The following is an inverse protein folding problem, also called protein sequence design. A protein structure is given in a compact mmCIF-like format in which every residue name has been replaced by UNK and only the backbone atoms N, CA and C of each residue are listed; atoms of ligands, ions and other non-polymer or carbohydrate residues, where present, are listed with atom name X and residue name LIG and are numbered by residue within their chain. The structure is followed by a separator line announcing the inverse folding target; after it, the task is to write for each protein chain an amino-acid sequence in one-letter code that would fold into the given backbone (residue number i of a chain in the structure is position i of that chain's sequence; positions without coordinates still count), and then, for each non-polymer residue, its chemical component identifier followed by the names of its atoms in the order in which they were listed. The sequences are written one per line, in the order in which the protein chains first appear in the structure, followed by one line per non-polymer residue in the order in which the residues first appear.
data_IF_882216872701
#
_entry.id   IF_882216872701
#
_cell.length_a   1.000
_cell.length_b   1.000
_cell.length_c   1.000
_cell.angle_alpha   90.00
_cell.angle_beta   90.00
_cell.angle_gamma   90.00
#
_symmetry.space_group_name_H-M   'P 1'
#
loop_
_entity.id
_entity.type
_entity.pdbx_description
1 polymer ?
#
# COMPACT_ATOMS: atom_id res chain seq x y z
N UNK A 1 -0.56 -14.01 -20.71
CA UNK A 1 0.64 -13.29 -19.99
C UNK A 1 0.01 -13.33 -18.79
N UNK A 2 0.88 -13.52 -17.59
CA UNK A 2 0.62 -13.35 -15.99
C UNK A 2 0.76 -12.29 -15.70
N UNK A 3 0.24 -10.48 -15.39
CA UNK A 3 0.66 -9.64 -14.84
C UNK A 3 0.97 -9.83 -13.25
N UNK A 4 1.77 -9.27 -13.05
CA UNK A 4 2.38 -9.50 -11.48
C UNK A 4 1.74 -7.84 -10.49
N UNK A 5 1.09 -8.95 -9.62
CA UNK A 5 0.21 -7.23 -8.81
C UNK A 5 1.15 -7.15 -7.21
N UNK A 6 1.68 -5.73 -7.22
CA UNK A 6 2.99 -6.04 -6.36
C UNK A 6 2.43 -5.24 -5.23
N UNK A 7 2.02 -5.43 -4.23
CA UNK A 7 1.50 -5.00 -2.88
C UNK A 7 2.35 -4.51 -1.72
N UNK A 8 1.94 -3.20 -1.16
CA UNK A 8 2.58 -2.97 -0.40
C UNK A 8 2.54 -3.22 1.10
N UNK A 9 3.29 -4.23 1.93
CA UNK A 9 3.68 -4.20 3.21
C UNK A 9 4.46 -3.59 4.42
N UNK A 10 3.87 -3.77 5.61
CA UNK A 10 3.83 -2.42 6.63
C UNK A 10 4.50 -3.22 7.52
N UNK A 11 3.80 -4.28 8.24
CA UNK A 11 3.86 -5.16 8.66
C UNK A 11 3.20 -6.77 8.14
N UNK A 12 2.92 -7.97 9.57
CA UNK A 12 2.58 -9.31 9.23
C UNK A 12 1.29 -8.64 8.93
N UNK A 13 -0.13 -7.86 9.44
CA UNK A 13 -1.18 -8.04 9.09
C UNK A 13 -1.47 -7.15 7.80
N UNK A 14 -0.81 -6.38 6.97
CA UNK A 14 -0.62 -5.68 6.10
C UNK A 14 -0.24 -7.10 4.93
N UNK A 15 0.83 -8.21 4.96
CA UNK A 15 1.65 -8.93 4.73
C UNK A 15 0.23 -10.35 4.23
N UNK A 16 -0.44 -10.52 4.94
CA UNK A 16 -1.15 -11.85 5.18
C UNK A 16 -2.48 -11.42 4.94
N UNK A 17 -2.88 -10.24 4.46
CA UNK A 17 -3.86 -9.27 4.02
C UNK A 17 -3.40 -9.56 2.53
N UNK A 18 -2.49 -9.16 1.94
CA UNK A 18 -1.88 -8.98 0.23
C UNK A 18 -1.80 -10.64 0.04
N UNK A 19 -1.38 -11.35 0.92
CA UNK A 19 -0.90 -12.67 0.20
C UNK A 19 -2.53 -13.11 0.14
N UNK A 20 -3.41 -13.05 0.75
CA UNK A 20 -5.15 -13.75 1.15
C UNK A 20 -5.46 -13.10 -0.65
N UNK A 21 -5.48 -11.68 -0.60
CA UNK A 21 -5.99 -11.00 -1.21
C UNK A 21 -5.67 -11.44 -2.53
N UNK A 22 -4.65 -12.12 -3.07
CA UNK A 22 -4.20 -12.60 -4.19
C UNK A 22 -2.85 -11.46 -4.44
N UNK A 23 -2.08 -11.35 -4.47
CA UNK A 23 -0.88 -10.60 -4.86
C UNK A 23 0.42 -11.76 -5.15
N UNK A 24 0.76 -11.12 -5.78
CA UNK A 24 1.76 -12.03 -6.93
C UNK A 24 3.24 -11.95 -6.69
N UNK A 25 3.41 -10.48 -6.09
CA UNK A 25 4.44 -10.16 -5.25
C UNK A 25 4.41 -8.71 -3.72
N UNK A 26 5.38 -9.06 -2.81
CA UNK A 26 5.07 -8.14 -2.06
C UNK A 26 6.17 -7.09 -1.86
N UNK A 27 6.25 -6.10 -1.50
CA UNK A 27 7.04 -5.25 -1.58
C UNK A 27 7.34 -4.63 0.36
N UNK A 28 8.72 -5.06 1.08
CA UNK A 28 9.12 -4.41 2.36
C UNK A 28 10.22 -3.58 2.39
N UNK A 29 10.23 -2.89 3.15
CA UNK A 29 11.58 -1.99 4.12
C UNK A 29 11.69 -2.92 5.22
N UNK A 30 13.08 -2.96 5.58
CA UNK A 30 13.61 -2.81 6.47
C UNK A 30 13.83 -1.91 7.68
N UNK A 31 13.97 -1.58 8.93
CA UNK A 31 14.37 -0.20 9.91
C UNK A 31 15.15 0.31 9.13
N UNK A 32 15.13 1.47 8.81
CA UNK A 32 16.09 2.48 7.71
C UNK A 32 16.11 1.96 6.64
N UNK A 33 17.07 3.11 5.76
CA UNK A 33 17.26 2.76 4.66
C UNK A 33 16.25 2.97 3.35
N UNK A 34 14.72 3.35 4.07
CA UNK A 34 13.81 3.05 2.92
C UNK A 34 12.98 4.41 2.98
N UNK A 35 12.16 4.48 2.01
CA UNK A 35 11.44 5.41 1.89
C UNK A 35 10.28 5.85 2.65
N UNK A 36 9.97 4.94 3.22
CA UNK A 36 8.55 4.18 4.34
C UNK A 36 9.20 4.23 5.98
N UNK A 37 10.06 4.98 6.17
CA UNK A 37 10.83 4.80 7.86
C UNK A 37 9.94 4.93 8.74
N UNK A 38 8.88 5.36 8.53
CA UNK A 38 8.08 5.61 9.60
C UNK A 38 6.85 4.53 9.53
N UNK A 39 6.96 3.80 8.54
CA UNK A 39 6.16 2.44 8.81
C UNK A 39 6.84 1.47 10.31
N UNK A 40 5.89 0.66 10.16
CA UNK A 40 6.74 -0.42 11.24
C UNK A 40 7.49 -0.84 10.75
N UNK A 41 7.62 -1.51 9.59
CA UNK A 41 8.84 -2.31 9.18
C UNK A 41 9.27 -3.73 9.72
N UNK A 42 9.89 -4.34 9.06
CA UNK A 42 10.36 -5.36 9.49
C UNK A 42 11.89 -5.35 9.71
N UNK A 43 12.39 -6.40 10.51
CA UNK A 43 13.55 -6.70 11.24
C UNK A 43 14.53 -7.77 10.12
N UNK A 44 15.34 -7.99 9.90
CA UNK A 44 16.78 -9.08 9.27
C UNK A 44 15.93 -10.56 9.68
N UNK A 45 15.53 -10.49 10.70
CA UNK A 45 14.74 -12.17 11.95
C UNK A 45 13.62 -12.44 11.81
N UNK A 46 12.92 -11.36 10.64
CA UNK A 46 11.45 -11.47 10.20
C UNK A 46 11.88 -12.31 8.84
N UNK A 47 12.79 -11.99 8.31
CA UNK A 47 12.65 -13.00 6.52
C UNK A 47 12.39 -14.41 6.86
N UNK A 48 12.62 -15.01 7.64
CA UNK A 48 12.05 -16.18 7.83
C UNK A 48 10.24 -16.27 8.01
N UNK A 49 9.99 -15.82 8.40
CA UNK A 49 8.48 -15.73 8.90
C UNK A 49 7.62 -15.23 7.59
N UNK A 50 8.52 -14.07 7.34
CA UNK A 50 7.91 -13.19 5.93
C UNK A 50 7.89 -14.03 4.74
N UNK A 51 9.10 -15.06 4.32
CA UNK A 51 9.09 -16.36 3.74
C UNK A 51 8.07 -17.15 3.57
N UNK A 52 7.52 -17.73 5.12
CA UNK A 52 6.23 -18.79 5.25
C UNK A 52 5.24 -18.23 5.86
N UNK A 53 4.78 -16.88 5.34
CA UNK A 53 3.81 -16.54 5.04
C UNK A 53 3.36 -16.10 3.69
N UNK A 54 4.90 -15.66 2.64
CA UNK A 54 4.09 -15.49 1.28
C UNK A 54 4.10 -16.88 0.59
N UNK A 55 4.71 -18.31 1.12
CA UNK A 55 5.13 -19.22 0.15
C UNK A 55 5.61 -18.78 -1.44
N UNK A 56 4.83 -18.87 -2.26
CA UNK A 56 5.06 -18.71 -3.48
C UNK A 56 4.99 -17.00 -3.95
N UNK A 57 4.85 -16.52 -3.62
CA UNK A 57 4.77 -14.91 -3.72
C UNK A 57 6.44 -14.45 -3.32
N UNK A 58 6.18 -13.33 -4.46
CA UNK A 58 7.49 -13.23 -4.41
C UNK A 58 8.19 -11.88 -3.43
N UNK A 59 8.91 -11.73 -3.08
CA UNK A 59 9.38 -10.98 -1.79
C UNK A 59 10.68 -10.03 -2.55
N UNK A 60 10.18 -8.40 -2.26
CA UNK A 60 11.30 -7.12 -2.96
C UNK A 60 11.40 -6.69 -1.79
N UNK A 61 12.62 -5.90 -1.20
CA UNK A 61 13.54 -5.60 -0.23
C UNK A 61 13.50 -4.09 -1.12
N UNK A 62 13.15 -3.02 -0.22
CA UNK A 62 13.38 -1.64 -0.53
C UNK A 62 14.40 -1.55 0.53
N UNK A 63 15.64 -0.60 -0.53
CA UNK A 63 16.72 -0.20 -0.17
C UNK A 63 17.04 1.31 -0.95
N UNK A 64 15.83 2.11 -1.02
CA UNK A 64 15.68 3.05 -1.68
C UNK A 64 15.48 4.73 -1.12
N UNK A 65 16.45 4.81 -0.54
CA UNK A 65 16.98 6.27 0.33
C UNK A 65 18.78 6.60 0.01
N UNK A 66 18.82 8.16 -0.11
CA UNK A 66 20.26 8.40 -0.68
C UNK A 66 21.22 7.55 0.50
N UNK A 67 22.34 7.14 0.68
CA UNK A 67 23.51 6.70 1.21
C UNK A 67 24.68 7.68 1.61
N UNK A 68 24.68 7.71 2.18
CA UNK A 68 26.73 8.27 2.68
C UNK A 68 27.19 7.30 2.97
N UNK A 69 28.55 7.88 2.92
CA UNK A 69 29.82 7.31 3.14
C UNK A 69 29.64 6.20 4.02
N UNK A 70 29.23 6.95 5.42
CA UNK A 70 29.20 6.37 6.73
C UNK A 70 28.60 5.13 6.21
N UNK A 71 27.65 4.94 5.87
CA UNK A 71 26.28 4.49 5.97
C UNK A 71 26.58 2.93 5.18
N UNK A 72 27.83 3.18 3.95
CA UNK A 72 27.83 2.65 3.06
C UNK A 72 28.57 0.84 3.44
N UNK A 73 28.82 0.62 4.69
CA UNK A 73 29.00 -0.54 5.40
C UNK A 73 28.08 -1.69 5.86
N UNK A 74 27.37 -0.76 6.52
CA UNK A 74 25.66 -1.25 6.74
C UNK A 74 25.07 -1.57 6.00
N UNK A 75 25.19 -0.57 4.90
CA UNK A 75 23.70 -1.20 3.50
C UNK A 75 24.78 -2.98 3.09
N UNK A 76 26.04 -2.76 2.71
CA UNK A 76 26.75 -3.86 2.24
C UNK A 76 26.54 -5.02 3.16
N UNK A 77 26.72 -4.95 4.89
CA UNK A 77 25.88 -5.90 5.32
C UNK A 77 24.81 -6.21 5.76
N UNK A 78 24.03 -5.22 5.25
CA UNK A 78 22.44 -5.89 5.14
C UNK A 78 22.03 -6.76 3.69
N UNK A 79 22.48 -6.41 2.66
CA UNK A 79 22.92 -6.91 1.28
C UNK A 79 23.24 -8.03 1.34
N UNK A 80 24.19 -8.03 2.19
CA UNK A 80 25.06 -9.84 2.31
C UNK A 80 23.73 -10.78 3.29
N UNK A 81 23.18 -10.35 4.15
CA UNK A 81 22.16 -11.32 4.83
C UNK A 81 21.37 -11.56 4.21
N UNK A 82 20.54 -10.63 3.30
CA UNK A 82 19.53 -10.46 2.56
C UNK A 82 19.47 -11.15 0.93
N UNK A 83 21.08 -11.49 0.84
CA UNK A 83 21.11 -12.33 -0.60
C UNK A 83 20.42 -14.07 -0.37
N UNK A 84 19.76 -14.43 -1.73
CA UNK A 84 19.02 -15.32 -1.60
C UNK A 84 17.51 -15.62 -0.54
N UNK A 85 17.47 -14.71 -0.18
CA UNK A 85 16.36 -14.55 0.87
C UNK A 85 15.18 -13.47 0.05
N UNK A 86 15.84 -12.84 -0.44
CA UNK A 86 14.78 -11.41 -1.26
C UNK A 86 14.89 -12.09 -2.92
N UNK A 87 13.49 -11.89 -3.70
CA UNK A 87 13.59 -12.12 -4.59
C UNK A 87 14.26 -10.89 -5.90
N UNK A 88 14.10 -9.86 -4.94
CA UNK A 88 15.18 -8.51 -5.54
C UNK A 88 14.96 -7.83 -4.38
N UNK A 89 16.39 -6.42 -5.10
CA UNK A 89 16.31 -5.21 -4.12
C UNK A 89 15.56 -4.06 -4.92
N UNK A 90 14.72 -3.30 -4.46
CA UNK A 90 14.16 -2.28 -5.16
C UNK A 90 15.26 -1.15 -4.45
N UNK A 91 16.30 -0.52 -5.37
CA UNK A 91 16.95 1.01 -4.81
C UNK A 91 17.19 1.46 -5.79
N UNK A 92 17.94 2.69 -6.04
CA UNK A 92 18.07 3.46 -6.80
C UNK A 92 19.89 4.12 -6.66
N UNK A 93 20.50 4.32 -5.50
CA UNK A 93 21.58 4.55 -5.82
C UNK A 93 22.46 4.04 -5.98
N UNK A 94 23.64 4.54 -6.47
CA UNK A 94 24.86 3.89 -7.62
C UNK A 94 25.56 3.03 -6.94
N UNK A 95 25.95 3.47 -5.79
CA UNK A 95 26.57 2.44 -5.26
C UNK A 95 25.32 1.18 -4.35
N UNK A 96 24.60 1.51 -4.11
CA UNK A 96 23.93 0.10 -3.69
C UNK A 96 23.44 -0.11 -5.09
N UNK A 97 23.59 -0.07 -6.13
CA UNK A 97 23.57 -0.85 -7.59
C UNK A 97 24.75 -1.93 -7.56
N UNK A 98 25.80 -0.96 -7.37
CA UNK A 98 27.00 -1.80 -7.47
C UNK A 98 27.14 -3.05 -6.91
N UNK A 99 27.05 -2.63 -5.75
CA UNK A 99 26.75 -3.77 -4.51
C UNK A 99 26.19 -4.55 -4.53
N UNK A 100 24.77 -4.71 -5.65
CA UNK A 100 24.05 -5.47 -6.13
C UNK A 100 24.32 -6.21 -6.91
N UNK A 101 25.26 -6.15 -7.94
CA UNK A 101 25.84 -6.63 -9.39
C UNK A 101 26.65 -7.14 -8.84
N UNK A 102 28.22 -6.69 -7.60
CA UNK A 102 29.26 -7.30 -7.09
C UNK A 102 27.83 -8.61 -6.18
N UNK A 103 27.10 -8.64 -5.49
CA UNK A 103 26.41 -9.56 -4.52
C UNK A 103 26.05 -10.62 -5.69
N UNK A 104 25.52 -10.46 -6.73
CA UNK A 104 24.49 -11.16 -7.82
C UNK A 104 23.51 -11.14 -6.89
N UNK A 105 22.94 -10.17 -6.75
CA UNK A 105 21.27 -9.90 -5.82
C UNK A 105 20.40 -9.00 -6.97
N UNK A 106 19.30 -9.37 -8.09
CA UNK A 106 18.84 -9.17 -8.80
C UNK A 106 18.21 -7.69 -8.29
N UNK A 107 18.03 -6.83 -9.10
CA UNK A 107 17.45 -5.60 -8.50
C UNK A 107 16.87 -4.92 -9.23
N UNK A 108 15.52 -4.25 -9.10
CA UNK A 108 14.59 -3.59 -9.67
C UNK A 108 15.28 -1.93 -9.32
N UNK A 109 15.29 -0.96 -10.37
CA UNK A 109 15.63 0.17 -10.25
C UNK A 109 14.56 1.24 -9.68
N UNK A 110 13.99 1.56 -8.18
CA UNK A 110 13.20 2.31 -7.77
C UNK A 110 12.73 3.56 -8.48
N UNK A 111 11.28 3.88 -8.01
CA UNK A 111 10.51 5.23 -8.96
C UNK A 111 12.02 6.62 -8.61
N UNK A 112 12.55 6.58 -7.39
CA UNK A 112 13.76 7.34 -6.83
C UNK A 112 14.32 8.14 -8.06
N UNK A 113 14.88 6.90 -9.23
CA UNK A 113 15.79 7.52 -10.10
C UNK A 113 15.38 8.19 -11.33
N UNK A 114 13.96 8.52 -11.24
CA UNK A 114 12.88 9.11 -12.01
C UNK A 114 13.01 8.70 -13.72
N UNK A 115 13.21 7.75 -13.79
CA UNK A 115 13.40 6.95 -15.16
C UNK A 115 12.52 7.36 -16.02
N UNK A 116 12.45 8.02 -17.09
CA UNK A 116 11.31 8.90 -17.78
C UNK A 116 11.47 8.99 -19.33
N UNK A 117 12.33 8.64 -19.47
CA UNK A 117 12.93 7.66 -20.94
C UNK A 117 13.66 7.13 -21.53
N UNK A 118 13.88 6.73 -22.86
CA UNK A 118 14.08 5.39 -23.22
C UNK A 118 15.92 4.95 -23.06
N UNK A 119 16.49 6.40 -23.24
CA UNK A 119 17.95 6.08 -22.77
C UNK A 119 18.21 6.05 -21.44
N UNK A 120 17.51 6.53 -20.40
CA UNK A 120 17.83 6.39 -19.09
C UNK A 120 17.47 4.68 -18.84
N UNK A 121 16.69 4.47 -19.23
CA UNK A 121 15.95 2.76 -19.48
C UNK A 121 17.29 1.76 -20.15
N UNK A 122 17.41 2.26 -20.77
CA UNK A 122 19.12 1.55 -21.90
C UNK A 122 20.01 1.64 -20.83
N UNK A 123 20.21 2.81 -20.03
CA UNK A 123 21.59 2.14 -18.84
C UNK A 123 21.22 1.59 -18.04
N UNK A 124 20.50 1.38 -17.38
CA UNK A 124 20.03 0.74 -16.28
C UNK A 124 20.29 -0.77 -16.55
N UNK A 125 19.58 -0.59 -17.78
CA UNK A 125 19.70 -2.01 -18.42
C UNK A 125 20.99 -2.67 -18.84
N UNK A 126 22.18 -1.78 -18.84
CA UNK A 126 23.32 -2.01 -19.24
C UNK A 126 23.82 -2.19 -17.60
N UNK A 127 23.50 -1.17 -16.48
CA UNK A 127 23.74 -1.67 -15.10
C UNK A 127 23.53 -3.12 -14.33
N UNK A 128 22.29 -4.42 -15.43
CA UNK A 128 22.10 -5.19 -14.87
C UNK A 128 20.49 -5.02 -14.33
N UNK A 129 20.26 -3.94 -14.26
CA UNK A 129 18.49 -4.08 -13.92
C UNK A 129 17.94 -4.68 -14.91
N UNK A 130 16.86 -5.91 -13.79
CA UNK A 130 16.34 -6.72 -14.36
C UNK A 130 14.56 -5.94 -14.35
N UNK A 131 14.17 -4.96 -14.06
CA UNK A 131 12.96 -4.05 -13.81
C UNK A 131 12.68 -2.65 -13.50
N UNK A 132 12.26 -1.64 -13.97
CA UNK A 132 12.43 -0.73 -13.49
C UNK A 132 10.85 -0.04 -13.09
N UNK A 133 11.17 0.38 -12.00
CA UNK A 133 9.70 1.13 -11.42
C UNK A 133 9.73 2.72 -11.93
N UNK A 134 9.02 2.94 -13.22
CA UNK A 134 9.21 4.47 -13.71
C UNK A 134 8.71 5.75 -12.84
N UNK A 135 8.95 6.92 -13.56
CA UNK A 135 8.64 7.73 -13.10
C UNK A 135 6.60 7.80 -13.69
N UNK A 136 6.26 8.60 -12.33
CA UNK A 136 4.88 8.53 -11.88
C UNK A 136 4.28 9.77 -12.78
N UNK A 137 5.43 10.21 -12.98
CA UNK A 137 5.35 11.85 -14.40
C UNK A 137 4.90 10.90 -15.85
N UNK A 138 4.48 10.01 -16.36
CA UNK A 138 4.40 9.80 -17.38
C UNK A 138 3.03 9.07 -17.71
N UNK A 139 2.85 9.85 -19.49
CA UNK A 139 1.72 9.25 -20.21
C UNK A 139 1.95 7.80 -20.52
N UNK A 140 1.09 7.22 -20.86
CA UNK A 140 0.99 5.44 -21.14
C UNK A 140 1.30 5.50 -23.11
N UNK A 141 1.59 6.57 -23.44
CA UNK A 141 2.57 6.68 -24.95
C UNK A 141 4.01 6.68 -24.53
N UNK A 142 4.16 6.99 -23.35
CA UNK A 142 5.99 7.03 -23.01
C UNK A 142 6.51 5.76 -22.41
N UNK A 143 5.21 5.07 -21.36
CA UNK A 143 5.15 4.23 -21.23
C UNK A 143 5.91 3.31 -22.10
N UNK A 144 4.88 3.07 -23.29
CA UNK A 144 4.54 2.11 -24.21
C UNK A 144 6.03 2.35 -24.48
N UNK A 145 6.85 3.59 -24.89
CA UNK A 145 8.09 3.29 -25.66
C UNK A 145 9.53 2.42 -24.06
N UNK A 146 8.89 2.71 -23.71
CA UNK A 146 9.88 2.14 -22.41
C UNK A 146 10.17 1.08 -21.95
N UNK A 147 8.50 0.31 -21.73
CA UNK A 147 8.36 -0.95 -21.99
C UNK A 147 9.02 -1.85 -22.76
N UNK A 148 9.20 -1.38 -24.23
CA UNK A 148 10.21 -1.96 -25.48
C UNK A 148 11.43 -2.48 -24.82
N UNK A 149 11.99 -1.69 -23.92
CA UNK A 149 13.68 -2.05 -23.48
C UNK A 149 13.80 -2.57 -22.86
N UNK A 150 12.61 -2.66 -21.66
CA UNK A 150 12.77 -3.59 -20.78
C UNK A 150 11.64 -3.77 -20.00
N UNK A 151 11.40 -4.55 -18.71
CA UNK A 151 10.32 -4.70 -17.80
C UNK A 151 10.18 -3.92 -17.36
N UNK A 152 8.87 -3.38 -17.02
CA UNK A 152 8.19 -2.14 -16.43
C UNK A 152 7.33 -1.77 -15.59
N UNK A 153 7.59 -1.68 -14.43
CA UNK A 153 6.62 -1.62 -12.95
C UNK A 153 6.16 -0.01 -13.10
N UNK A 154 4.76 -0.03 -13.12
CA UNK A 154 3.99 1.11 -12.62
C UNK A 154 2.91 1.07 -11.46
N UNK A 155 3.37 2.57 -11.15
CA UNK A 155 1.87 2.55 -9.41
C UNK A 155 0.65 2.79 -10.35
N UNK A 156 -0.26 1.96 -9.59
CA UNK A 156 -1.60 1.76 -10.72
C UNK A 156 -2.59 2.50 -9.01
N UNK A 157 -2.05 2.36 -8.18
CA UNK A 157 -3.04 3.23 -7.16
C UNK A 157 -2.72 3.40 -5.89
N UNK A 158 -3.41 4.66 -5.27
CA UNK A 158 -2.33 5.30 -4.11
C UNK A 158 -2.14 6.44 -3.82
N UNK A 159 -1.39 7.13 -3.24
CA UNK A 159 -0.98 8.49 -3.16
C UNK A 159 -0.48 8.63 -4.08
N UNK A 160 -0.56 10.10 -4.72
CA UNK A 160 0.11 10.56 -5.44
C UNK A 160 1.08 11.40 -4.80
N UNK A 161 2.60 12.06 -4.95
CA UNK A 161 3.43 13.28 -4.85
C UNK A 161 2.72 14.24 -5.97
N UNK A 162 2.86 15.81 -4.84
CA UNK A 162 2.67 16.89 -5.94
C UNK A 162 3.62 17.36 -6.51
N UNK A 163 5.01 17.03 -6.06
CA UNK A 163 6.42 17.19 -6.60
C UNK A 163 7.16 15.80 -7.50
N UNK A 164 8.06 15.87 -8.28
CA UNK A 164 8.74 15.21 -9.01
C UNK A 164 8.48 13.81 -7.73
N UNK A 165 8.21 12.61 -8.08
CA UNK A 165 8.46 11.59 -7.18
C UNK A 165 9.45 11.32 -6.07
N UNK A 166 9.97 11.88 -5.36
CA UNK A 166 11.26 11.52 -4.85
C UNK A 166 12.36 12.77 -4.68
N UNK A 167 11.61 13.84 -5.33
CA UNK A 167 12.29 15.04 -4.92
C UNK A 167 11.61 16.48 -4.30
N UNK A 168 11.23 16.21 -3.10
CA UNK A 168 10.31 16.67 -2.00
C UNK A 168 11.31 17.47 -0.94
N UNK A 169 11.51 18.82 -0.42
CA UNK A 169 12.24 19.27 0.15
C UNK A 169 11.23 19.84 1.38
N UNK A 170 10.18 19.83 1.10
CA UNK A 170 8.87 20.24 2.16
C UNK A 170 9.20 19.82 3.39
N UNK A 171 9.31 18.25 4.08
CA UNK A 171 9.48 18.41 5.23
C UNK A 171 10.78 17.97 6.01
N UNK A 172 11.86 18.87 5.01
CA UNK A 172 13.22 19.11 6.01
C UNK A 172 12.85 20.76 5.88
N UNK A 173 12.32 21.13 4.92
CA UNK A 173 12.31 22.62 5.54
C UNK A 173 11.25 22.97 6.47
N UNK A 174 10.39 22.28 6.69
CA UNK A 174 9.45 22.75 7.70
C UNK A 174 9.52 21.70 9.00
N UNK A 175 10.08 20.50 8.92
CA UNK A 175 9.95 20.23 9.85
C UNK A 175 11.39 19.24 10.47
N UNK A 176 12.19 19.52 9.46
CA UNK A 176 13.87 19.36 9.68
C UNK A 176 14.31 17.81 9.29
N UNK A 177 13.12 17.29 8.47
CA UNK A 177 12.86 15.58 8.32
C UNK A 177 12.69 15.39 6.53
N UNK A 178 13.98 14.62 6.34
CA UNK A 178 14.24 14.55 4.95
C UNK A 178 13.27 13.52 4.59
N UNK A 179 12.29 13.90 3.55
CA UNK A 179 11.59 13.48 2.36
C UNK A 179 12.23 11.91 1.90
N UNK A 180 13.30 12.16 0.94
CA UNK A 180 14.42 11.17 0.51
C UNK A 180 14.98 10.30 1.57
N UNK A 181 15.00 10.48 2.49
CA UNK A 181 15.17 9.84 3.80
C UNK A 181 14.08 8.73 4.42
N UNK A 182 13.24 9.07 3.87
CA UNK A 182 11.73 8.01 4.53
C UNK A 182 10.97 9.04 5.38
N UNK A 183 11.53 10.11 5.66
CA UNK A 183 10.87 10.53 6.47
C UNK A 183 9.67 11.82 6.20
N UNK A 184 9.14 11.61 5.18
CA UNK A 184 8.02 12.32 4.43
C UNK A 184 6.98 12.78 5.16
N UNK A 185 6.48 13.49 6.35
CA UNK A 185 5.74 14.33 7.15
C UNK A 185 4.62 14.22 6.48
N UNK A 186 4.32 14.46 4.87
CA UNK A 186 3.00 14.14 4.33
C UNK A 186 2.74 15.98 4.50
N UNK A 187 3.50 16.94 4.50
CA UNK A 187 3.12 18.57 4.34
C UNK A 187 2.13 18.70 3.31
N UNK A 188 2.23 18.53 2.39
CA UNK A 188 1.73 18.83 0.87
C UNK A 188 0.06 18.21 0.93
N UNK A 189 -0.32 17.36 1.71
CA UNK A 189 -1.94 16.93 2.28
C UNK A 189 -2.47 17.50 3.42
N UNK A 190 -1.78 18.73 4.04
CA UNK A 190 -2.45 19.96 4.90
C UNK A 190 -2.95 20.84 3.86
N UNK A 191 -4.39 21.23 4.75
CA UNK A 191 -4.16 22.95 3.79
C UNK A 191 -3.70 23.80 4.47
N UNK A 192 -3.10 24.35 3.46
CA UNK A 192 -2.02 26.00 2.79
C UNK A 192 -3.01 26.79 2.54
N UNK A 193 -2.46 27.85 2.98
CA UNK A 193 -2.34 29.24 2.30
C UNK A 193 -1.39 29.70 1.71
N UNK A 194 -1.33 30.16 0.34
CA UNK A 194 0.20 30.23 -0.67
C UNK A 194 -0.35 31.63 -0.84
N UNK A 195 1.13 32.73 -0.55
CA UNK A 195 0.90 34.38 -1.08
C UNK A 195 2.60 34.74 -1.26
N UNK A 196 2.22 35.31 -2.69
CA UNK A 196 3.58 35.43 -2.86
C UNK A 196 3.91 36.64 -2.42
N UNK A 197 5.07 36.89 -2.81
CA UNK A 197 6.19 38.36 -2.01
C UNK A 197 5.37 39.83 -1.83
N UNK A 198 4.41 39.76 -2.84
CA UNK A 198 3.46 40.71 -2.90
C UNK A 198 2.27 40.93 -2.16
N UNK A 199 2.13 39.75 -1.32
CA UNK A 199 0.70 39.38 -0.64
C UNK A 199 -0.32 38.88 -1.46
N UNK A 200 0.09 38.45 -2.88
CA UNK A 200 -1.41 37.81 -3.58
C UNK A 200 -1.50 36.77 -3.09
N UNK A 201 -2.59 36.05 -2.92
CA UNK A 201 -2.94 34.79 -2.66
C UNK A 201 -3.27 34.07 -3.68
N UNK A 202 -2.61 33.07 -4.05
CA UNK A 202 -3.05 32.09 -4.90
C UNK A 202 -4.33 31.10 -4.25
N UNK A 203 -5.13 32.05 -5.21
CA UNK A 203 -6.74 31.73 -5.07
C UNK A 203 -7.10 30.17 -5.57
N UNK A 204 -6.90 29.36 -5.15
CA UNK A 204 -7.91 28.08 -5.61
C UNK A 204 -8.47 28.11 -5.03
N UNK A 205 -10.52 27.71 -6.03
CA UNK A 205 -11.37 27.49 -5.21
C UNK A 205 -11.89 26.92 -4.36
N UNK A 206 -10.10 26.25 -4.20
CA UNK A 206 -10.80 24.96 -2.51
C UNK A 206 -9.85 25.03 -1.42
N UNK A 207 -8.85 26.35 -1.61
CA UNK A 207 -7.56 26.96 -1.25
C UNK A 207 -6.40 25.50 -0.55
N UNK A 208 -6.80 24.36 -1.73
CA UNK A 208 -5.56 23.24 -1.71
C UNK A 208 -4.74 23.03 -2.54
N UNK A 209 -3.51 23.88 -2.99
CA UNK A 209 -2.74 23.79 -3.58
C UNK A 209 -1.75 22.92 -3.93
N UNK A 210 -1.83 21.91 -2.67
CA UNK A 210 -0.70 20.91 -2.87
C UNK A 210 -1.11 19.30 -2.42
N UNK A 211 -3.06 19.25 -2.42
CA UNK A 211 -2.98 17.96 -1.99
C UNK A 211 -3.79 17.17 -3.24
N UNK A 212 -2.83 16.41 -3.97
CA UNK A 212 -3.16 15.47 -5.36
C UNK A 212 -4.27 14.57 -4.74
N UNK A 213 -5.00 14.12 -5.67
CA UNK A 213 -5.81 13.11 -5.44
C UNK A 213 -4.95 11.90 -5.46
N UNK A 214 -5.84 10.84 -4.85
CA UNK A 214 -4.69 9.10 -4.93
C UNK A 214 -5.03 8.74 -6.59
N UNK A 215 -3.97 8.18 -6.92
CA UNK A 215 -3.89 7.40 -8.34
C UNK A 215 -4.79 5.89 -8.30
N UNK A 216 -5.83 6.32 -9.23
CA UNK A 216 -6.51 4.76 -9.65
C UNK A 216 -6.72 4.75 -11.17
N UNK A 217 -5.90 3.30 -11.57
CA UNK A 217 -5.66 3.05 -12.60
C UNK A 217 -6.96 2.02 -13.29
N UNK A 218 -7.96 1.20 -12.22
CA UNK A 218 -8.75 0.47 -12.53
C UNK A 218 -9.97 0.89 -13.64
N UNK A 219 -10.42 2.05 -13.97
CA UNK A 219 -11.21 2.14 -14.93
C UNK A 219 -10.69 2.49 -16.41
N UNK A 220 -9.02 2.62 -16.41
CA UNK A 220 -8.26 1.87 -17.48
C UNK A 220 -7.21 0.83 -17.49
N UNK A 221 -7.80 0.09 -16.74
CA UNK A 221 -6.33 -1.19 -16.48
C UNK A 221 -5.92 -1.84 -17.92
N UNK A 222 -6.59 -2.00 -18.78
CA UNK A 222 -6.64 -2.60 -20.10
C UNK A 222 -5.31 -1.60 -21.14
N UNK A 223 -6.04 0.11 -20.62
CA UNK A 223 -4.51 0.74 -21.38
C UNK A 223 -3.28 0.67 -21.34
N UNK A 224 -3.08 -0.10 -19.45
CA UNK A 224 -2.00 0.36 -18.90
C UNK A 224 -1.49 -1.78 -19.42
N UNK A 225 -2.09 -2.59 -19.34
CA UNK A 225 -1.83 -3.36 -20.09
C UNK A 225 -1.30 -3.68 -21.37
N UNK A 226 -2.32 -2.88 -22.53
CA UNK A 226 -1.84 -2.41 -23.28
C UNK A 226 -0.12 -1.58 -23.87
N UNK A 227 0.21 -0.65 -22.82
CA UNK A 227 1.05 0.02 -22.71
C UNK A 227 2.49 -0.71 -22.37
N UNK A 228 1.93 -2.01 -21.97
CA UNK A 228 3.09 -3.01 -21.95
C UNK A 228 3.70 -3.05 -20.43
N UNK A 229 3.00 -2.67 -19.79
CA UNK A 229 2.91 -2.51 -17.95
C UNK A 229 3.17 -3.89 -17.68
N UNK A 230 4.02 -4.68 -16.98
CA UNK A 230 3.93 -6.52 -16.13
C UNK A 230 3.73 -6.10 -15.08
N UNK A 231 3.79 -4.96 -14.36
CA UNK A 231 4.18 -5.01 -12.58
C UNK A 231 2.96 -3.83 -12.68
N UNK A 232 1.83 -4.09 -11.48
CA UNK A 232 1.14 -3.30 -11.12
C UNK A 232 1.32 -2.90 -9.49
N UNK A 233 1.69 -1.57 -9.31
CA UNK A 233 2.35 -1.44 -7.89
C UNK A 233 1.57 -0.52 -7.49
N UNK A 234 1.34 -1.00 -5.79
CA UNK A 234 0.49 -0.48 -5.07
C UNK A 234 1.47 0.46 -4.41
N UNK A 235 0.48 1.39 -4.03
CA UNK A 235 1.59 2.64 -2.83
C UNK A 235 0.17 2.56 -1.87
N UNK A 236 1.42 2.33 -0.82
CA UNK A 236 0.52 2.57 0.91
C UNK A 236 0.94 1.28 1.54
N UNK A 237 2.21 1.50 2.04
CA UNK A 237 3.06 0.69 2.97
C UNK A 237 2.61 1.01 4.48
N UNK A 238 1.93 2.29 4.55
CA UNK A 238 1.65 2.96 6.12
C UNK A 238 -0.06 2.83 5.88
N UNK A 239 -0.80 2.22 4.85
CA UNK A 239 -1.88 1.83 5.14
C UNK A 239 -2.35 0.39 5.93
N UNK A 240 -3.47 0.48 6.79
CA UNK A 240 -4.33 -0.11 7.29
C UNK A 240 -4.24 -1.75 6.58
N UNK A 241 -4.23 -2.92 6.94
CA UNK A 241 -4.70 -3.91 6.08
C UNK A 241 -5.87 -4.39 5.54
N UNK A 242 -7.11 -3.54 5.96
CA UNK A 242 -8.39 -3.64 4.99
C UNK A 242 -8.03 -3.33 3.71
N UNK A 243 -7.18 -1.53 3.51
CA UNK A 243 -7.06 -0.87 2.73
C UNK A 243 -5.90 -1.57 1.56
N UNK A 244 -4.97 -2.71 2.19
CA UNK A 244 -4.43 -3.55 1.58
C UNK A 244 -5.16 -4.60 0.82
N UNK A 245 -6.01 -5.09 1.64
CA UNK A 245 -7.02 -6.53 1.33
C UNK A 245 -7.94 -5.82 0.02
N UNK A 246 -8.60 -4.92 0.27
CA UNK A 246 -9.48 -3.89 -0.36
C UNK A 246 -9.02 -3.96 -2.10
N UNK A 247 -7.60 -2.59 -2.08
CA UNK A 247 -6.92 -2.81 -3.56
C UNK A 247 -6.36 -3.79 -3.66
N UNK A 248 -6.11 -5.08 -3.35
CA UNK A 248 -5.02 -5.87 -3.63
C UNK A 248 -5.90 -6.75 -4.69
N UNK A 249 -7.49 -6.75 -3.41
CA UNK A 249 -8.35 -8.31 -4.48
C UNK A 249 -9.10 -7.29 -5.25
N UNK A 250 -9.75 -6.35 -5.44
CA UNK A 250 -10.09 -5.60 -6.64
C UNK A 250 -9.23 -5.48 -7.97
N UNK A 251 -7.62 -5.26 -7.99
CA UNK A 251 -7.12 -5.24 -9.17
C UNK A 251 -6.91 -6.42 -8.98
N UNK A 252 -6.95 -7.66 -8.30
CA UNK A 252 -6.19 -8.99 -8.77
C UNK A 252 -7.69 -9.16 -9.85
N UNK A 253 -8.62 -8.93 -9.24
CA UNK A 253 -10.23 -9.25 -9.70
C UNK A 253 -10.23 -8.86 -11.49
N UNK A 254 -9.72 -7.24 -11.78
CA UNK A 254 -9.21 -6.65 -12.45
C UNK A 254 -7.95 -7.58 -13.78
N UNK A 255 -7.25 -7.76 -13.16
CA UNK A 255 -5.91 -8.56 -14.04
C UNK A 255 -6.36 -9.35 -14.17
N UNK A 256 -7.41 -10.33 -13.79
CA UNK A 256 -7.81 -11.81 -13.83
C UNK A 256 -9.30 -11.75 -14.68
N UNK A 257 -9.74 -10.69 -15.40
CA UNK A 257 -10.65 -10.39 -16.29
C UNK A 257 -12.11 -10.80 -15.50
N UNK A 258 -12.01 -9.87 -14.07
CA UNK A 258 -13.49 -9.78 -13.53
C UNK A 258 -13.98 -11.38 -13.88
N UNK A 259 -13.65 -12.50 -12.85
CA UNK A 259 -13.94 -13.76 -13.06
C UNK A 259 -15.02 -13.91 -12.42
N UNK A 260 -16.10 -13.19 -11.79
CA UNK A 260 -17.40 -12.66 -11.22
C UNK A 260 -18.59 -12.33 -12.21
N UNK A 261 -18.10 -11.95 -12.89
CA UNK A 261 -18.88 -11.27 -14.36
C UNK A 261 -18.01 -10.89 -15.90
N UNK A 262 -19.06 -11.36 -16.67
CA UNK A 262 -18.58 -11.03 -18.26
C UNK A 262 -18.43 -9.40 -18.76
N UNK A 263 -19.21 -8.78 -17.88
CA UNK A 263 -19.01 -7.26 -17.88
C UNK A 263 -18.21 -6.51 -17.39
N UNK A 264 -17.31 -6.18 -17.87
CA UNK A 264 -16.10 -5.40 -17.21
C UNK A 264 -16.31 -3.65 -16.88
N UNK A 265 -17.69 -3.52 -17.55
CA UNK A 265 -18.08 -2.24 -16.91
C UNK A 265 -18.80 -2.25 -15.54
N UNK A 266 -19.36 -3.38 -15.60
CA UNK A 266 -20.14 -3.59 -14.36
C UNK A 266 -18.84 -4.21 -13.08
N UNK A 267 -17.85 -5.00 -13.27
CA UNK A 267 -16.91 -5.29 -12.62
C UNK A 267 -16.13 -3.88 -12.29
N UNK A 268 -15.45 -3.02 -12.55
CA UNK A 268 -15.10 -2.03 -12.64
C UNK A 268 -15.78 -1.14 -11.59
N UNK A 269 -17.24 -0.79 -12.14
CA UNK A 269 -18.22 -0.10 -11.40
C UNK A 269 -17.99 -0.76 -9.86
N UNK A 270 -18.30 -1.94 -9.87
CA UNK A 270 -18.19 -2.54 -8.38
C UNK A 270 -16.75 -2.58 -7.73
N UNK A 271 -15.65 -2.61 -8.65
CA UNK A 271 -14.21 -2.41 -8.00
C UNK A 271 -14.35 -1.05 -7.32
N UNK A 272 -14.68 0.40 -8.23
CA UNK A 272 -14.83 1.37 -7.57
C UNK A 272 -15.57 1.63 -6.45
N UNK A 273 -16.55 0.92 -6.89
CA UNK A 273 -17.65 1.32 -5.01
C UNK A 273 -16.71 0.25 -3.69
N UNK A 274 -16.30 -1.13 -3.96
CA UNK A 274 -15.41 -1.55 -3.07
C UNK A 274 -14.27 -0.54 -2.70
N UNK A 275 -13.45 0.73 -3.60
CA UNK A 275 -12.11 1.25 -2.99
C UNK A 275 -12.58 2.23 -2.68
N UNK A 276 -14.01 2.80 -2.89
CA UNK A 276 -14.45 4.14 -1.87
C UNK A 276 -14.99 3.87 -0.55
N UNK A 277 -14.71 2.09 0.07
CA UNK A 277 -14.95 2.07 1.40
C UNK A 277 -13.77 2.35 2.24
N UNK A 278 -12.30 2.21 1.49
CA UNK A 278 -10.78 2.26 2.28
C UNK A 278 -10.38 3.40 1.85
N UNK A 279 -9.35 3.58 2.67
CA UNK A 279 -9.12 4.95 2.68
C UNK A 279 -8.02 5.98 1.19
N UNK A 280 -8.78 6.80 0.40
CA UNK A 280 -8.86 7.84 -0.52
C UNK A 280 -8.98 9.07 -0.41
N UNK A 281 -8.30 9.76 -1.38
CA UNK A 281 -9.07 11.07 -1.20
C UNK A 281 -8.92 11.72 -2.54
N UNK A 282 -10.26 11.61 -2.66
CA UNK A 282 -10.46 11.33 -4.31
C UNK A 282 -9.50 10.59 -5.26
N UNK A 283 -10.31 10.38 -6.79
CA UNK A 283 -9.26 9.64 -7.51
C UNK A 283 -9.00 10.32 -8.78
N UNK A 284 -7.50 10.21 -9.55
CA UNK A 284 -7.31 10.54 -10.73
C UNK A 284 -6.46 9.10 -11.47
N UNK A 285 -6.59 9.81 -12.67
CA UNK A 285 -5.20 9.21 -13.82
C UNK A 285 -4.20 9.42 -13.42
N UNK A 286 -3.85 10.42 -12.64
CA UNK A 286 -2.36 10.39 -12.66
C UNK A 286 -1.90 11.10 -14.07
N UNK A 287 -0.73 11.13 -14.58
CA UNK A 287 -0.08 11.82 -15.63
C UNK A 287 -0.21 10.60 -16.98
N UNK A 288 -0.89 9.30 -16.37
CA UNK A 288 -1.13 8.66 -17.33
C UNK A 288 -2.26 8.80 -18.96
N UNK A 289 -3.31 9.37 -18.67
CA UNK A 289 -4.04 9.99 -19.80
C UNK A 289 -3.82 11.23 -19.82
N UNK A 290 -2.95 12.00 -19.57
CA UNK A 290 -2.86 13.55 -19.96
C UNK A 290 -1.84 14.19 -18.22
N UNK A 291 -1.93 15.63 -18.49
CA UNK A 291 -1.59 16.74 -17.53
C UNK A 291 -2.27 16.97 -16.22
N UNK A 292 -2.44 16.57 -15.37
CA UNK A 292 -3.17 16.61 -14.34
C UNK A 292 -3.30 18.00 -14.38
N UNK A 293 -4.96 18.53 -14.06
CA UNK A 293 -5.65 19.75 -13.79
C UNK A 293 -5.50 19.69 -12.34
N UNK A 294 -6.55 20.87 -12.36
CA UNK A 294 -6.83 21.59 -10.98
C UNK A 294 -7.99 20.62 -10.66
N UNK A 295 -8.48 19.81 -11.05
CA UNK A 295 -9.72 18.79 -10.67
C UNK A 295 -8.51 17.28 -10.19
N UNK A 296 -7.11 17.27 -10.33
CA UNK A 296 -6.44 16.19 -9.77
C UNK A 296 -6.51 16.52 -8.30
N UNK A 297 -6.94 17.55 -7.86
CA UNK A 297 -6.41 18.06 -6.26
C UNK A 297 -7.80 17.71 -5.64
N UNK A 298 -7.57 17.46 -4.21
CA UNK A 298 -8.22 16.28 -3.44
C UNK A 298 -8.34 17.48 -2.80
N UNK A 299 -9.90 17.99 -1.90
CA UNK A 299 -10.69 18.25 -0.62
C UNK A 299 -10.85 17.93 0.25
N UNK A 300 -10.07 16.92 0.84
CA UNK A 300 -10.05 16.16 1.28
C UNK A 300 -9.05 15.93 2.72
N UNK A 301 -8.94 16.64 4.34
CA UNK A 301 -7.81 16.15 4.90
C UNK A 301 -7.71 15.00 5.32
N UNK A 302 -8.99 14.43 6.19
CA UNK A 302 -8.96 13.22 6.77
C UNK A 302 -9.38 11.64 5.96
N UNK A 303 -9.56 11.86 4.48
CA UNK A 303 -9.35 10.98 3.70
C UNK A 303 -11.20 11.08 3.45
N UNK A 304 -11.66 10.30 2.33
CA UNK A 304 -13.12 10.30 1.60
C UNK A 304 -13.54 8.97 1.99
N UNK A 305 -13.31 8.00 2.60
CA UNK A 305 -13.43 6.56 2.63
C UNK A 305 -14.83 6.74 3.48
N UNK A 306 -15.66 5.76 2.65
CA UNK A 306 -17.40 6.11 3.22
C UNK A 306 -17.37 4.90 4.33
N UNK A 307 -16.41 4.30 5.16
CA UNK A 307 -15.78 3.37 5.83
C UNK A 307 -15.18 3.73 7.11
N UNK A 308 -14.94 4.00 8.42
CA UNK A 308 -14.69 4.13 8.97
C UNK A 308 -14.30 2.10 9.93
N UNK A 309 -13.29 2.53 10.98
CA UNK A 309 -12.98 1.16 11.70
C UNK A 309 -12.75 1.65 13.59
N UNK A 310 -13.62 1.19 14.33
CA UNK A 310 -13.40 1.46 15.47
C UNK A 310 -12.85 0.01 16.18
N UNK A 311 -11.90 0.07 17.03
CA UNK A 311 -11.35 -0.75 18.07
C UNK A 311 -12.57 -1.23 19.13
N UNK A 312 -12.66 -2.26 19.11
CA UNK A 312 -13.91 -2.96 20.66
C UNK A 312 -13.31 -3.64 21.37
N UNK A 313 -12.74 -4.73 20.95
CA UNK A 313 -12.07 -5.60 21.83
C UNK A 313 -10.97 -7.14 21.04
N UNK A 314 -10.96 -8.11 21.75
CA UNK A 314 -9.34 -8.89 21.29
C UNK A 314 -10.01 -10.54 21.25
N UNK A 315 -10.11 -11.55 20.29
CA UNK A 315 -10.49 -12.55 20.54
C UNK A 315 -9.33 -13.28 21.70
N UNK A 316 -9.55 -13.66 22.68
CA UNK A 316 -8.23 -14.36 23.72
C UNK A 316 -8.73 -15.73 23.54
N UNK A 317 -9.80 -16.29 23.01
CA UNK A 317 -10.10 -17.75 22.81
C UNK A 317 -10.97 -18.16 21.87
N UNK A 318 -11.44 -19.18 20.60
CA UNK A 318 -11.91 -19.52 19.91
C UNK A 318 -12.29 -21.41 20.44
N UNK A 319 -14.21 -21.49 20.42
CA UNK A 319 -14.47 -22.55 21.11
C UNK A 319 -15.20 -23.31 19.60
N UNK A 320 -14.05 -24.11 19.38
CA UNK A 320 -14.57 -25.04 18.09
C UNK A 320 -15.44 -25.81 18.14
N UNK A 321 -16.28 -26.43 18.92
CA UNK A 321 -17.45 -26.84 18.79
C UNK A 321 -18.60 -26.26 18.71
N UNK A 322 -18.43 -25.26 19.21
CA UNK A 322 -19.84 -24.49 19.15
C UNK A 322 -19.60 -23.26 17.67
N UNK A 323 -18.26 -22.50 17.35
CA UNK A 323 -17.76 -21.83 16.65
C UNK A 323 -18.02 -20.81 16.93
N UNK A 324 -17.96 -20.21 18.62
CA UNK A 324 -17.88 -19.42 19.03
C UNK A 324 -16.47 -18.58 19.82
N UNK A 325 -16.34 -17.25 19.96
CA UNK A 325 -15.68 -15.97 19.87
C UNK A 325 -15.59 -15.86 21.43
N UNK A 326 -14.57 -16.03 22.94
CA UNK A 326 -14.73 -15.31 23.69
C UNK A 326 -13.69 -14.37 23.28
N UNK A 327 -14.26 -12.72 23.71
CA UNK A 327 -14.06 -11.44 22.98
C UNK A 327 -14.11 -10.73 24.25
N UNK A 328 -12.72 -10.50 24.96
CA UNK A 328 -12.67 -9.13 25.66
C UNK A 328 -13.26 -7.87 25.05
N UNK A 329 -14.58 -7.28 25.75
CA UNK A 329 -14.37 -5.48 24.94
C UNK A 329 -13.70 -4.75 25.58
N UNK A 330 -12.56 -4.26 24.69
CA UNK A 330 -11.47 -3.43 25.85
C UNK A 330 -12.59 -1.57 25.05
N UNK A 331 -12.94 -1.64 24.61
CA UNK A 331 -13.33 -0.65 24.14
C UNK A 331 -14.54 -0.23 22.99
N UNK A 332 -15.60 0.81 23.52
CA UNK A 332 -16.46 1.07 22.54
C UNK A 332 -17.92 -0.15 22.92
N UNK A 333 -18.64 -0.46 21.87
CA UNK A 333 -19.62 -1.42 21.98
C UNK A 333 -19.65 -2.20 20.44
N UNK A 334 -20.32 -3.51 20.86
CA UNK A 334 -20.49 -4.36 19.76
C UNK A 334 -22.28 -4.74 20.15
N UNK A 335 -22.87 -5.02 18.71
CA UNK A 335 -24.43 -5.11 18.65
C UNK A 335 -24.42 -5.87 17.42
N UNK A 336 -25.59 -7.33 18.15
CA UNK A 336 -25.62 -8.25 17.05
C UNK A 336 -26.01 -7.61 15.67
N UNK A 337 -25.46 -7.84 14.54
CA UNK A 337 -25.68 -7.07 13.37
C UNK A 337 -24.94 -6.46 12.43
N UNK A 338 -24.35 -6.02 13.80
CA UNK A 338 -22.53 -5.34 13.45
C UNK A 338 -21.68 -5.59 12.42
N UNK A 339 -21.70 -4.88 11.12
CA UNK A 339 -20.62 -5.44 10.38
C UNK A 339 -18.83 -5.45 11.32
N UNK A 340 -18.12 -6.33 11.02
CA UNK A 340 -16.87 -6.19 11.73
C UNK A 340 -15.32 -6.56 10.97
N UNK A 341 -14.16 -5.98 11.08
CA UNK A 341 -13.29 -5.83 10.60
C UNK A 341 -12.25 -7.24 11.74
N UNK A 342 -11.98 -8.59 11.16
CA UNK A 342 -11.43 -8.96 12.13
C UNK A 342 -9.95 -9.37 11.57
N UNK A 343 -8.97 -8.91 12.59
CA UNK A 343 -7.58 -8.32 11.72
C UNK A 343 -6.36 -8.60 12.98
N UNK A 344 -5.37 -9.75 11.80
CA UNK A 344 -4.42 -10.80 12.73
C UNK A 344 -3.60 -10.64 12.11
N UNK A 345 -2.20 -11.16 12.71
CA UNK A 345 -1.08 -11.74 11.66
C UNK A 345 -1.92 -12.82 10.84
N UNK A 346 -2.46 -13.57 11.46
CA UNK A 346 -2.84 -15.12 10.75
C UNK A 346 -3.77 -15.01 9.86
N UNK A 347 -4.85 -14.31 9.60
CA UNK A 347 -5.76 -13.92 8.99
C UNK A 347 -5.53 -12.45 7.95
N UNK A 348 -4.78 -11.81 8.23
CA UNK A 348 -4.59 -10.48 7.89
C UNK A 348 -5.87 -9.25 8.02
N UNK A 349 -6.82 -9.75 6.97
CA UNK A 349 -8.21 -8.86 7.48
C UNK A 349 -9.26 -10.11 6.82
N UNK A 350 -10.15 -9.95 7.85
CA UNK A 350 -11.67 -10.61 7.59
C UNK A 350 -12.75 -9.91 8.08
N UNK A 351 -13.50 -9.40 6.63
CA UNK A 351 -14.70 -8.88 7.08
C UNK A 351 -15.68 -9.64 7.15
N UNK A 352 -16.72 -9.46 8.40
CA UNK A 352 -17.67 -10.62 9.11
C UNK A 352 -19.27 -9.78 9.99
N UNK A 353 -19.77 -10.67 9.84
CA UNK A 353 -20.73 -10.07 10.53
C UNK A 353 -21.45 -10.65 12.00
N UNK A 354 -21.84 -9.64 13.28
CA UNK A 354 -21.85 -10.48 14.40
C UNK A 354 -23.27 -11.26 14.40
N UNK A 355 -23.41 -12.66 14.68
CA UNK A 355 -24.47 -13.28 14.72
C UNK A 355 -25.10 -13.45 15.71
N UNK A 356 -24.44 -13.03 16.98
CA UNK A 356 -24.89 -13.48 18.15
C UNK A 356 -23.65 -12.79 19.67
N UNK A 357 -24.67 -12.81 20.16
CA UNK A 357 -23.37 -12.29 21.69
C UNK A 357 -24.54 -12.86 22.78
N UNK A 358 -23.16 -13.28 23.57
CA UNK A 358 -23.43 -13.94 25.08
C UNK A 358 -23.13 -13.85 26.07
N UNK A 359 -23.72 -13.11 26.97
CA UNK A 359 -22.96 -12.68 28.28
C UNK A 359 -23.67 -13.35 29.37
N UNK A 360 -22.62 -14.13 30.50
CA UNK A 360 -22.93 -14.77 31.45
C UNK A 360 -24.40 -16.17 31.43
N UNK A 361 -23.61 -16.56 30.01
CA UNK A 361 -24.65 -17.61 29.98
C UNK A 361 -26.12 -17.65 29.12
N UNK A 362 -26.30 -16.10 28.62
CA UNK A 362 -27.26 -15.29 28.10
C UNK A 362 -27.56 -14.45 26.80
N UNK A 363 -28.44 -14.98 25.98
CA UNK A 363 -27.95 -13.82 24.39
C UNK A 363 -27.95 -12.38 25.07
N UNK A 364 -27.31 -11.72 24.20
CA UNK A 364 -27.76 -9.92 24.83
C UNK A 364 -27.55 -9.38 23.18
N UNK A 365 -28.22 -8.38 23.00
CA UNK A 365 -28.04 -7.67 22.11
C UNK A 365 -27.41 -6.84 21.54
N UNK A 366 -26.24 -6.56 23.02
CA UNK A 366 -24.86 -5.68 22.82
C UNK A 366 -24.30 -5.93 24.02
N UNK A 367 -22.73 -5.95 23.58
CA UNK A 367 -21.54 -5.70 24.60
C UNK A 367 -21.17 -4.36 24.95
N UNK A 368 -20.56 -3.93 26.24
CA UNK A 368 -19.27 -2.63 26.41
C UNK A 368 -18.11 -3.33 26.57
N UNK A 369 -17.79 -1.96 26.70
CA UNK A 369 -16.59 -1.99 27.40
C UNK A 369 -16.39 -2.72 28.67
N UNK A 370 -15.72 -3.29 29.13
CA UNK A 370 -15.79 -4.39 30.05
C UNK A 370 -15.59 -5.55 30.03
N UNK A 371 -16.91 -5.64 29.19
CA UNK A 371 -17.64 -7.36 29.19
C UNK A 371 -16.79 -8.32 28.94
N UNK A 372 -16.89 -9.61 29.28
CA UNK A 372 -16.24 -10.57 28.62
C UNK A 372 -17.09 -11.48 27.97
N UNK A 373 -17.54 -11.45 26.38
CA UNK A 373 -18.69 -12.47 26.14
C UNK A 373 -17.97 -13.10 24.81
N UNK A 374 -19.08 -14.12 24.64
CA UNK A 374 -19.25 -14.64 23.34
C UNK A 374 -19.66 -14.71 22.21
N UNK A 375 -18.98 -14.38 21.19
CA UNK A 375 -19.50 -13.93 19.68
C UNK A 375 -19.23 -14.85 19.13
N UNK A 376 -20.07 -15.05 18.29
CA UNK A 376 -20.39 -15.84 16.93
C UNK A 376 -19.97 -14.99 16.05
N UNK A 377 -19.47 -14.85 15.11
CA UNK A 377 -18.71 -13.78 13.89
C UNK A 377 -19.03 -14.82 12.13
N UNK A 378 -19.90 -15.51 12.62
CA UNK A 378 -19.65 -17.26 11.58
C UNK A 378 -18.66 -17.53 10.82
N UNK A 379 -17.46 -17.26 11.47
CA UNK A 379 -15.97 -17.53 11.26
C UNK A 379 -15.34 -18.17 11.49
N UNK A 380 -14.25 -19.11 11.65
CA UNK A 380 -13.08 -19.28 12.27
C UNK A 380 -11.87 -18.28 12.42
N UNK A 381 -12.06 -17.87 12.60
CA UNK A 381 -10.73 -17.19 13.62
C UNK A 381 -9.68 -17.30 15.24
N UNK A 382 -8.72 -17.16 14.24
CA UNK A 382 -7.49 -17.23 15.25
C UNK A 382 -7.44 -16.35 16.58
N UNK A 383 -6.98 -16.71 17.58
CA UNK A 383 -6.83 -15.89 19.11
C UNK A 383 -5.93 -15.18 18.57
N UNK A 384 -5.92 -13.93 19.54
CA UNK A 384 -5.13 -12.78 19.08
C UNK A 384 -5.66 -11.55 18.01
N UNK A 385 -6.76 -12.27 17.09
CA UNK A 385 -7.16 -11.42 16.20
C UNK A 385 -8.31 -10.25 17.05
N UNK A 386 -7.91 -8.79 16.66
CA UNK A 386 -8.91 -7.48 17.22
C UNK A 386 -9.75 -7.46 16.32
N UNK A 387 -11.06 -7.46 17.13
CA UNK A 387 -12.54 -6.68 16.38
C UNK A 387 -12.58 -5.08 16.33
N UNK A 388 -12.69 -4.93 15.13
CA UNK A 388 -12.76 -3.63 14.43
C UNK A 388 -14.54 -3.36 14.24
N UNK A 389 -15.65 -2.64 14.67
CA UNK A 389 -16.83 -2.52 14.21
C UNK A 389 -16.40 -1.62 13.03
N UNK A 390 -16.89 -1.41 11.91
CA UNK A 390 -17.24 -0.86 10.75
C UNK A 390 -18.59 -0.07 10.87
N UNK A 391 -18.34 1.52 10.74
CA UNK A 391 -19.10 2.46 10.73
C UNK A 391 -18.64 3.13 9.38
N UNK A 392 -20.33 3.84 9.11
CA UNK A 392 -20.17 4.73 8.05
C UNK A 392 -19.91 5.94 8.31
N UNK A 393 -19.54 6.57 7.12
CA UNK A 393 -18.78 7.92 7.47
C UNK A 393 -19.61 9.19 7.16
#
# INVERSE_FOLDING_TARGET
MEYELLAPVGDFRNLRAAVVSGADAVYFGLRGFNMRDSAKNFSLRDLGRIRKICGKVKMYLTLNVVVYDEELKRVEAILRKVKGKVDAVICWDLAVIGLCFKLKIPFHVSTQASVSNVLAAKFYKKLGATRIVLARELSLKQVARIAKVIDVECFCHGAMCVAVSGRCFMSQHVCGLSANRGKCAQLCRRSWKVLDERGNELVLENSRVMSAKDLCTLPFIEKMKKAGVMSFKIEGRNRGPEYVSAVVGEYRKALDGWPETRDEKEGIRKGLENLRKVYHRGVSSGFYLGMPTADDFSFSEHGDQEEKKEFVGKIYKFWKKVGVCSVLMNAGKLRVGDEVYLISDSVGVRRSRVLSIELDGKRVEMAKKGDDVGVDFGEKVGVGCEVYVIRKK
#
